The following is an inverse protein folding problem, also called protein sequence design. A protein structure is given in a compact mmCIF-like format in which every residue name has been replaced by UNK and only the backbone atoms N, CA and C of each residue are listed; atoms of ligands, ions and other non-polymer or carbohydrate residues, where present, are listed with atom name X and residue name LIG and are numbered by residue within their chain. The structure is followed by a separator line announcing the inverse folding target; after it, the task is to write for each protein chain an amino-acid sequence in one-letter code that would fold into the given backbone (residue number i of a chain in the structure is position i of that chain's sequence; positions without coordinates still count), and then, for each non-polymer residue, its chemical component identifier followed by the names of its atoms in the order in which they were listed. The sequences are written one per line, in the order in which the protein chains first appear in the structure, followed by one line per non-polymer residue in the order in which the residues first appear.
data_IF_892869520044
#
_entry.id   IF_892869520044
#
_cell.length_a   1.000
_cell.length_b   1.000
_cell.length_c   1.000
_cell.angle_alpha   90.00
_cell.angle_beta   90.00
_cell.angle_gamma   90.00
#
_symmetry.space_group_name_H-M   'P 1'
#
loop_
_entity.id
_entity.type
_entity.pdbx_description
1 polymer ?
#
# COMPACT_ATOMS: atom_id res chain seq x y z
N UNK A 1 -11.41 -30.94 29.14
CA UNK A 1 -12.33 -29.73 28.32
C UNK A 1 -13.77 -29.35 29.25
N UNK A 2 -12.94 -28.26 29.67
CA UNK A 2 -13.77 -26.93 30.65
C UNK A 2 -14.10 -25.77 29.33
N UNK A 3 -15.26 -25.85 28.87
CA UNK A 3 -15.89 -24.60 27.94
C UNK A 3 -15.65 -23.25 29.55
N UNK A 4 -14.76 -22.79 29.26
CA UNK A 4 -14.51 -21.37 29.93
C UNK A 4 -15.16 -20.63 29.20
N UNK A 5 -15.88 -19.38 29.46
CA UNK A 5 -16.73 -18.28 29.04
C UNK A 5 -15.32 -17.75 28.32
N UNK A 6 -15.78 -18.34 26.61
CA UNK A 6 -14.85 -17.43 25.94
C UNK A 6 -15.75 -16.36 25.82
N UNK A 7 -15.00 -14.85 26.09
CA UNK A 7 -15.61 -13.61 25.95
C UNK A 7 -16.08 -13.38 24.70
N UNK A 8 -17.16 -12.96 24.03
CA UNK A 8 -17.34 -12.61 22.96
C UNK A 8 -16.45 -12.06 22.18
N UNK A 9 -15.95 -12.25 20.44
CA UNK A 9 -14.80 -12.07 19.95
C UNK A 9 -14.82 -10.21 20.08
N UNK A 10 -15.86 -9.83 20.31
CA UNK A 10 -15.89 -8.29 20.36
C UNK A 10 -15.33 -7.68 21.75
N UNK A 11 -14.95 -8.60 22.98
CA UNK A 11 -14.58 -8.22 24.24
C UNK A 11 -12.99 -8.69 24.47
N UNK A 12 -12.46 -9.47 23.28
CA UNK A 12 -11.25 -10.20 23.29
C UNK A 12 -9.77 -9.17 23.07
N UNK A 13 -8.65 -8.93 24.05
CA UNK A 13 -7.97 -8.19 23.89
C UNK A 13 -6.79 -9.15 23.13
N UNK A 14 -6.51 -8.92 21.72
CA UNK A 14 -5.29 -9.81 21.26
C UNK A 14 -3.70 -9.59 21.74
N UNK A 15 -3.52 -11.03 22.41
CA UNK A 15 -2.50 -11.94 22.27
C UNK A 15 -2.22 -13.22 22.04
N UNK A 16 -1.13 -13.36 20.87
CA UNK A 16 -1.57 -14.75 20.47
C UNK A 16 -0.20 -14.86 19.73
N UNK A 17 0.51 -15.93 20.08
CA UNK A 17 1.83 -16.20 18.86
C UNK A 17 1.57 -16.75 17.62
N UNK A 18 2.23 -15.93 17.07
CA UNK A 18 2.10 -15.56 15.63
C UNK A 18 3.31 -16.69 14.41
N UNK A 19 4.31 -16.61 15.63
CA UNK A 19 5.47 -17.11 14.32
C UNK A 19 6.52 -18.30 15.74
N UNK A 20 6.20 -20.00 15.47
CA UNK A 20 6.92 -20.45 16.11
C UNK A 20 7.58 -20.50 17.62
N UNK A 21 6.13 -20.21 17.94
CA UNK A 21 5.99 -19.58 19.80
C UNK A 21 7.32 -18.78 20.54
N UNK A 22 7.91 -17.89 19.35
CA UNK A 22 8.80 -17.04 19.75
C UNK A 22 8.36 -15.68 19.31
N UNK A 23 7.74 -15.40 18.05
CA UNK A 23 7.10 -13.59 17.76
C UNK A 23 5.69 -13.92 18.53
N UNK A 24 5.10 -12.71 19.05
CA UNK A 24 3.60 -12.72 19.26
C UNK A 24 2.99 -11.52 18.46
N UNK A 25 2.13 -11.60 18.41
CA UNK A 25 1.37 -10.23 18.06
C UNK A 25 0.57 -9.97 19.56
N UNK A 26 0.50 -8.75 20.02
CA UNK A 26 -0.37 -8.52 21.38
C UNK A 26 -1.22 -6.54 20.62
N UNK A 27 -2.29 -6.50 21.57
CA UNK A 27 -2.96 -5.40 21.21
C UNK A 27 -2.60 -4.51 22.38
N UNK A 28 -1.69 -3.57 22.49
CA UNK A 28 -1.59 -2.26 23.43
C UNK A 28 -2.72 -2.37 24.61
N UNK A 29 -2.14 -2.66 26.33
CA UNK A 29 -2.79 -3.24 27.40
C UNK A 29 -3.06 -4.67 27.25
N UNK A 30 -2.78 -5.80 26.88
CA UNK A 30 -2.63 -7.05 26.43
C UNK A 30 -1.38 -7.06 26.11
N UNK A 31 -0.33 -6.55 25.66
CA UNK A 31 1.31 -7.29 26.18
C UNK A 31 1.84 -7.62 27.50
N UNK A 32 2.50 -9.02 27.57
CA UNK A 32 2.98 -9.81 28.62
C UNK A 32 3.55 -9.00 29.10
N UNK A 33 3.74 -9.45 30.57
CA UNK A 33 5.11 -8.92 31.82
C UNK A 33 6.39 -9.78 31.40
N UNK A 34 7.49 -10.15 31.69
CA UNK A 34 8.54 -10.42 31.43
C UNK A 34 8.20 -11.18 33.51
N UNK A 35 8.94 -12.51 33.18
CA UNK A 35 9.03 -13.29 34.29
C UNK A 35 10.51 -13.43 34.48
N UNK A 36 10.58 -14.63 35.23
CA UNK A 36 11.99 -15.27 35.94
C UNK A 36 12.20 -16.47 34.64
N UNK A 37 11.05 -16.91 34.08
CA UNK A 37 11.11 -17.82 33.32
C UNK A 37 10.89 -18.14 31.84
N UNK A 38 10.52 -16.22 31.59
CA UNK A 38 10.01 -16.16 30.12
C UNK A 38 10.72 -14.70 29.77
N UNK A 39 11.58 -14.09 29.20
CA UNK A 39 11.30 -12.71 28.58
C UNK A 39 10.40 -12.66 27.93
N UNK A 40 9.79 -11.33 27.39
CA UNK A 40 9.32 -10.53 26.05
C UNK A 40 10.37 -9.32 25.88
N UNK A 41 10.34 -8.93 24.98
CA UNK A 41 10.75 -7.80 23.82
C UNK A 41 9.58 -7.92 23.32
N UNK A 42 9.19 -5.98 23.74
CA UNK A 42 8.01 -5.45 23.23
C UNK A 42 8.27 -4.55 22.18
N UNK A 43 7.95 -4.82 20.77
CA UNK A 43 8.33 -3.17 20.17
C UNK A 43 7.01 -2.83 19.59
N UNK A 44 6.87 -1.75 19.07
CA UNK A 44 6.06 -1.04 18.03
C UNK A 44 6.43 -0.54 16.81
N UNK A 45 5.78 0.01 15.82
CA UNK A 45 6.31 0.15 14.49
C UNK A 45 5.44 1.95 14.60
N UNK A 46 4.85 2.28 15.71
CA UNK A 46 4.15 4.02 15.39
C UNK A 46 5.55 4.44 15.70
N UNK A 47 5.82 5.67 15.66
CA UNK A 47 5.35 6.91 14.70
C UNK A 47 5.62 6.41 13.59
N UNK A 48 6.81 5.56 13.15
CA UNK A 48 7.45 5.26 11.80
C UNK A 48 6.50 4.87 10.40
N UNK A 49 5.38 3.63 11.03
CA UNK A 49 4.75 3.45 10.20
C UNK A 49 3.21 3.42 10.55
N UNK A 50 2.69 4.88 9.81
CA UNK A 50 1.21 5.19 9.91
C UNK A 50 0.52 5.17 8.69
N UNK A 51 -0.67 5.00 8.53
CA UNK A 51 -1.76 5.28 7.49
C UNK A 51 -2.27 6.44 7.72
N UNK A 52 -2.06 6.81 6.32
CA UNK A 52 -2.65 8.77 6.24
C UNK A 52 -3.77 8.50 5.53
N UNK A 53 -5.20 8.44 6.02
CA UNK A 53 -6.44 8.29 5.18
C UNK A 53 -7.14 9.92 4.77
N UNK A 54 -7.58 9.54 3.71
CA UNK A 54 -7.91 10.82 2.65
C UNK A 54 -9.12 11.14 3.35
N UNK A 55 -10.50 9.51 3.68
CA UNK A 55 -11.82 10.21 3.85
C UNK A 55 -11.70 8.85 5.50
N UNK A 56 -12.34 8.60 5.47
CA UNK A 56 -12.39 6.91 6.90
C UNK A 56 -11.82 6.10 6.10
N UNK A 57 -11.36 6.19 5.15
CA UNK A 57 -9.84 5.11 4.93
C UNK A 57 -9.12 4.91 5.87
N UNK A 58 -8.62 3.84 6.23
CA UNK A 58 -7.84 3.59 7.44
C UNK A 58 -6.72 2.39 6.67
N UNK A 59 -6.68 1.81 6.02
CA UNK A 59 -5.72 1.06 5.39
C UNK A 59 -6.32 0.35 4.48
N UNK A 60 -5.36 -0.89 3.69
CA UNK A 60 -4.23 -1.53 4.49
C UNK A 60 -3.02 0.10 4.67
N UNK A 61 -1.58 -0.67 5.16
CA UNK A 61 -0.08 -0.30 4.90
C UNK A 61 0.08 0.13 3.69
N UNK A 62 0.72 0.76 2.72
CA UNK A 62 1.20 0.90 1.65
C UNK A 62 2.43 -0.13 1.63
N UNK A 63 3.00 -0.40 0.18
CA UNK A 63 3.94 -1.49 0.19
C UNK A 63 5.31 -1.28 0.98
N UNK A 64 5.81 -0.10 0.62
CA UNK A 64 6.75 0.85 1.81
C UNK A 64 6.75 0.28 3.21
N UNK A 65 5.41 0.56 4.05
CA UNK A 65 5.50 0.07 5.23
C UNK A 65 5.61 -1.27 5.60
N UNK A 66 4.72 -2.27 4.35
CA UNK A 66 5.28 -3.79 4.37
C UNK A 66 6.49 -4.15 4.61
N UNK A 67 7.23 -3.49 3.72
CA UNK A 67 8.99 -4.06 3.22
C UNK A 67 9.37 -3.34 4.69
N UNK A 68 9.54 -1.88 5.38
CA UNK A 68 9.65 -1.53 6.14
C UNK A 68 9.61 -2.29 7.59
N UNK A 69 8.25 -2.88 7.82
CA UNK A 69 8.01 -3.48 8.83
C UNK A 69 8.30 -4.98 8.77
N UNK A 70 9.08 -5.73 7.31
CA UNK A 70 9.77 -7.16 7.75
C UNK A 70 11.37 -6.26 8.08
N UNK A 71 11.74 -5.83 7.84
CA UNK A 71 13.09 -5.23 7.94
C UNK A 71 12.83 -5.16 9.86
N UNK A 72 12.21 -3.77 10.11
CA UNK A 72 12.33 -4.12 11.40
C UNK A 72 11.93 -5.44 12.43
N UNK A 73 11.18 -5.70 11.96
CA UNK A 73 11.02 -7.41 12.76
C UNK A 73 11.84 -8.75 12.75
N UNK A 74 13.02 -8.68 11.62
CA UNK A 74 14.06 -9.48 11.59
C UNK A 74 15.54 -8.60 12.32
N UNK A 75 15.01 -6.95 12.34
CA UNK A 75 16.28 -6.50 13.56
C UNK A 75 15.96 -7.03 14.86
N UNK A 76 14.46 -7.06 15.29
CA UNK A 76 14.35 -7.13 16.31
C UNK A 76 14.33 -8.56 17.33
N UNK A 77 14.32 -9.17 15.96
CA UNK A 77 14.64 -10.94 16.38
C UNK A 77 16.39 -11.11 16.23
N UNK A 78 16.67 -10.46 15.76
CA UNK A 78 18.22 -10.16 15.65
C UNK A 78 19.01 -10.05 17.00
N UNK A 79 18.41 -8.96 17.05
CA UNK A 79 18.89 -8.36 18.58
C UNK A 79 18.31 -8.65 19.66
N UNK A 80 17.50 -9.68 20.05
CA UNK A 80 17.22 -9.86 21.00
C UNK A 80 16.82 -11.78 20.94
N UNK A 81 17.94 -12.46 20.71
CA UNK A 81 17.54 -14.01 20.31
C UNK A 81 17.25 -14.78 21.90
N UNK A 82 17.39 -14.25 23.09
CA UNK A 82 17.02 -15.08 24.11
C UNK A 82 15.08 -14.71 24.54
N UNK A 83 14.64 -13.65 24.19
CA UNK A 83 13.33 -13.12 24.34
C UNK A 83 12.76 -13.38 23.50
N UNK A 84 11.39 -13.65 23.91
CA UNK A 84 10.26 -13.91 22.67
C UNK A 84 9.93 -12.53 22.27
N UNK A 85 9.93 -12.59 21.09
CA UNK A 85 9.05 -11.18 20.26
C UNK A 85 7.75 -10.54 20.66
N UNK A 86 7.69 -9.36 20.58
CA UNK A 86 6.14 -9.14 21.13
C UNK A 86 6.09 -7.47 19.97
N UNK A 87 5.05 -7.87 18.86
CA UNK A 87 4.75 -7.08 18.37
C UNK A 87 3.39 -6.30 18.44
N UNK A 88 3.58 -5.31 19.10
CA UNK A 88 2.46 -4.85 20.27
C UNK A 88 1.57 -3.46 19.18
N UNK A 89 0.52 -3.80 18.33
CA UNK A 89 -0.12 -2.73 18.23
C UNK A 89 -0.94 -1.82 18.81
N UNK A 90 -0.78 -0.66 18.70
CA UNK A 90 -1.56 0.25 19.21
C UNK A 90 -3.22 -0.08 19.44
N UNK A 91 -3.72 0.63 20.26
CA UNK A 91 -5.47 -0.01 20.47
C UNK A 91 -6.23 0.77 19.74
N UNK A 92 -7.49 -0.16 19.48
CA UNK A 92 -8.36 -0.12 18.44
C UNK A 92 -8.47 -0.70 17.05
N UNK A 93 -9.79 -0.95 16.96
CA UNK A 93 -10.14 -1.85 15.72
C UNK A 93 -9.28 -1.72 15.01
N UNK A 94 -9.55 -0.87 13.98
CA UNK A 94 -8.68 -0.24 12.90
C UNK A 94 -6.77 -0.52 12.79
N UNK A 95 -6.48 -0.09 14.19
CA UNK A 95 -4.99 0.05 14.46
C UNK A 95 -4.63 -1.66 14.40
N UNK A 96 -5.49 -2.48 15.38
CA UNK A 96 -5.36 -4.03 14.93
C UNK A 96 -4.94 -4.77 14.13
N UNK A 97 -6.30 -4.36 12.98
CA UNK A 97 -6.50 -4.80 11.77
C UNK A 97 -4.62 -4.11 10.73
N UNK A 98 -4.43 -3.54 10.88
CA UNK A 98 -3.12 -2.99 10.01
C UNK A 98 -2.40 -3.59 10.60
N UNK A 99 -1.78 -3.62 11.75
CA UNK A 99 -0.72 -4.63 12.55
C UNK A 99 -0.76 -5.95 12.11
N UNK A 100 -2.07 -6.67 11.90
CA UNK A 100 -1.92 -8.15 11.48
C UNK A 100 -2.11 -8.07 10.28
N UNK A 101 -2.53 -7.18 9.24
CA UNK A 101 -2.10 -7.12 8.13
C UNK A 101 -0.99 -6.93 7.57
N UNK A 102 0.13 -6.13 8.46
CA UNK A 102 1.83 -6.61 8.48
C UNK A 102 2.57 -7.23 9.11
N UNK A 103 1.94 -8.19 10.19
CA UNK A 103 2.48 -9.33 10.57
C UNK A 103 2.24 -10.46 9.64
N UNK A 104 0.70 -10.61 8.72
CA UNK A 104 0.57 -11.66 8.14
C UNK A 104 1.33 -11.41 6.54
N UNK A 105 1.08 -10.07 5.85
CA UNK A 105 2.25 -9.75 4.46
C UNK A 105 3.57 -10.12 5.10
N UNK A 106 4.10 -10.12 5.98
CA UNK A 106 5.76 -10.59 6.24
C UNK A 106 5.70 -12.64 5.91
N UNK A 107 4.26 -13.03 6.87
CA UNK A 107 4.23 -14.39 6.84
C UNK A 107 4.25 -14.59 5.13
N UNK A 108 3.16 -14.10 4.44
CA UNK A 108 2.97 -14.25 2.77
C UNK A 108 4.57 -13.97 2.04
N UNK A 109 5.06 -12.94 2.28
CA UNK A 109 6.62 -12.50 1.39
C UNK A 109 7.84 -13.16 1.96
N UNK A 110 8.03 -13.56 3.17
CA UNK A 110 9.12 -13.77 3.46
C UNK A 110 9.24 -15.20 4.39
N UNK A 111 7.74 -15.82 5.08
CA UNK A 111 7.60 -17.03 5.06
C UNK A 111 7.35 -18.05 4.73
N UNK A 112 7.02 -17.04 3.35
CA UNK A 112 6.18 -18.07 1.98
C UNK A 112 4.74 -18.74 2.77
N UNK A 113 4.07 -18.65 3.57
CA UNK A 113 3.24 -19.46 3.73
C UNK A 113 1.69 -18.50 2.40
N UNK A 114 0.81 -19.31 2.72
CA UNK A 114 -0.26 -19.06 2.27
C UNK A 114 -1.11 -18.28 2.56
N UNK A 115 -1.59 -17.36 2.02
CA UNK A 115 -2.90 -16.82 2.28
C UNK A 115 -3.70 -17.14 3.20
N UNK A 116 -4.53 -18.50 2.99
CA UNK A 116 -5.13 -19.40 3.67
C UNK A 116 -4.51 -19.76 5.31
N UNK A 117 -3.72 -20.75 5.41
CA UNK A 117 -2.45 -20.41 6.42
C UNK A 117 -2.64 -19.45 7.26
N UNK A 118 -2.15 -17.89 6.48
CA UNK A 118 -1.65 -16.86 7.46
C UNK A 118 -3.44 -16.81 8.01
N UNK A 119 -4.56 -16.83 7.25
CA UNK A 119 -5.91 -16.11 7.52
C UNK A 119 -6.30 -17.29 9.01
N UNK A 120 -5.68 -18.58 9.09
CA UNK A 120 -6.23 -19.82 9.95
C UNK A 120 -5.81 -19.43 11.48
N UNK A 121 -4.37 -18.92 11.28
CA UNK A 121 -3.60 -18.10 12.42
C UNK A 121 -4.88 -17.37 13.02
N UNK A 122 -5.35 -16.38 12.40
CA UNK A 122 -5.79 -15.21 13.02
C UNK A 122 -7.45 -15.02 12.86
N UNK A 123 -8.09 -16.08 12.51
CA UNK A 123 -9.41 -16.45 12.29
C UNK A 123 -10.75 -15.94 13.45
N UNK A 124 -9.66 -17.19 14.78
CA UNK A 124 -10.84 -16.48 15.71
C UNK A 124 -10.02 -15.92 17.20
N UNK A 125 -8.92 -15.00 16.44
CA UNK A 125 -8.16 -14.07 17.56
C UNK A 125 -9.00 -12.79 17.59
N UNK A 126 -9.27 -12.39 16.99
CA UNK A 126 -9.92 -10.94 16.95
C UNK A 126 -11.17 -10.95 16.03
N UNK A 127 -12.04 -9.67 15.99
CA UNK A 127 -13.20 -9.21 15.22
C UNK A 127 -12.59 -7.86 13.99
N UNK A 128 -11.76 -8.21 13.52
CA UNK A 128 -11.00 -7.38 12.69
C UNK A 128 -12.24 -6.41 11.71
N UNK A 129 -11.55 -5.49 11.24
CA UNK A 129 -12.82 -4.05 10.47
C UNK A 129 -11.95 -4.79 8.74
N UNK A 130 -13.03 -4.80 7.95
CA UNK A 130 -12.79 -4.67 6.20
C UNK A 130 -12.04 -3.29 6.01
N UNK A 131 -11.28 -3.23 5.22
CA UNK A 131 -10.65 -2.12 4.84
C UNK A 131 -11.82 -1.71 3.81
N UNK A 132 -12.19 -0.28 3.11
CA UNK A 132 -12.88 0.58 2.94
C UNK A 132 -12.24 1.59 1.80
N UNK A 133 -13.14 1.98 0.91
CA UNK A 133 -12.83 2.48 -0.14
C UNK A 133 -12.71 4.19 0.64
N UNK A 134 -11.70 5.27 -0.48
CA UNK A 134 -11.50 6.14 0.11
C UNK A 134 -12.35 7.42 0.04
N UNK A 135 -13.83 7.23 0.42
CA UNK A 135 -14.88 8.32 0.28
C UNK A 135 -15.43 9.04 1.17
N UNK A 136 -16.33 10.28 1.01
CA UNK A 136 -17.34 10.29 2.58
C UNK A 136 -18.55 9.33 2.48
N UNK A 137 -18.86 8.60 1.59
CA UNK A 137 -20.23 8.38 1.76
C UNK A 137 -19.91 6.47 2.46
N UNK A 138 -20.68 6.03 2.67
CA UNK A 138 -20.88 4.66 3.25
C UNK A 138 -20.24 3.97 2.68
N UNK A 139 -19.68 2.67 3.14
CA UNK A 139 -18.99 1.62 2.19
C UNK A 139 -19.96 0.55 1.71
N UNK A 140 -19.83 0.21 0.65
CA UNK A 140 -20.87 -0.55 0.44
C UNK A 140 -20.01 -2.17 -0.71
N UNK A 141 -18.52 -2.10 -0.04
CA UNK A 141 -17.47 -2.70 -0.38
C UNK A 141 -16.59 -2.67 0.66
N UNK A 142 -16.30 -4.10 1.29
CA UNK A 142 -15.06 -4.24 1.92
C UNK A 142 -14.01 -5.51 1.70
N UNK A 143 -12.66 -5.28 1.24
CA UNK A 143 -11.52 -6.11 1.06
C UNK A 143 -11.12 -5.97 2.41
N UNK A 144 -10.99 -7.68 2.91
CA UNK A 144 -10.32 -8.57 4.11
C UNK A 144 -8.89 -8.55 3.68
N UNK A 145 -8.50 -8.82 5.11
CA UNK A 145 -7.13 -9.53 5.50
C UNK A 145 -6.70 -10.38 4.53
N UNK A 146 -7.57 -11.23 3.91
CA UNK A 146 -7.33 -12.38 2.97
C UNK A 146 -6.95 -12.01 1.53
N UNK A 147 -8.05 -10.87 1.31
CA UNK A 147 -7.94 -10.45 0.22
C UNK A 147 -6.88 -10.02 -0.21
N UNK A 148 -6.39 -9.22 0.93
CA UNK A 148 -4.73 -7.98 0.56
C UNK A 148 -4.01 -9.06 0.73
N UNK A 149 -3.82 -10.11 1.58
CA UNK A 149 -3.26 -11.07 1.24
C UNK A 149 -2.57 -12.07 0.21
N UNK A 150 -3.60 -12.26 -0.44
CA UNK A 150 -4.07 -13.10 -1.82
C UNK A 150 -3.28 -11.74 -3.09
N UNK A 151 -3.59 -11.08 -2.89
CA UNK A 151 -3.31 -9.72 -3.62
C UNK A 151 -1.51 -10.15 -3.71
N UNK A 152 -0.83 -9.72 -2.36
CA UNK A 152 0.63 -9.41 -1.99
C UNK A 152 1.20 -11.05 -2.66
N UNK A 153 0.03 -12.29 -2.42
CA UNK A 153 0.78 -13.45 -2.96
C UNK A 153 0.59 -14.11 -4.51
N UNK A 154 -0.29 -12.96 -5.10
CA UNK A 154 -0.13 -13.11 -6.36
C UNK A 154 0.96 -12.06 -7.47
N UNK A 155 1.53 -10.78 -6.63
CA UNK A 155 2.25 -9.63 -7.23
C UNK A 155 3.34 -10.74 -6.67
N UNK A 156 3.86 -11.32 -6.16
CA UNK A 156 4.81 -12.21 -5.41
C UNK A 156 5.47 -13.22 -6.49
N UNK A 157 4.14 -14.04 -7.05
CA UNK A 157 4.61 -15.13 -7.92
C UNK A 157 4.03 -14.43 -9.64
N UNK A 158 4.21 -13.87 -9.46
CA UNK A 158 4.60 -12.34 -10.95
C UNK A 158 6.15 -11.90 -11.11
N UNK A 159 6.43 -11.92 -9.55
CA UNK A 159 7.61 -11.31 -9.79
C UNK A 159 7.74 -9.48 -9.59
N UNK A 160 6.65 -8.91 -8.85
CA UNK A 160 6.53 -7.84 -8.82
C UNK A 160 6.45 -7.29 -7.63
N UNK A 161 6.32 -8.33 -6.31
CA UNK A 161 6.88 -7.77 -5.46
C UNK A 161 8.10 -8.67 -4.68
N UNK A 162 9.02 -8.19 -4.39
CA UNK A 162 10.44 -8.95 -3.18
C UNK A 162 10.07 -9.73 -2.55
N UNK A 163 10.85 -10.24 -1.55
CA UNK A 163 10.70 -10.60 0.20
C UNK A 163 11.11 -9.59 0.22
N UNK A 164 12.07 -8.99 0.51
CA UNK A 164 13.33 -7.84 1.33
C UNK A 164 13.30 -6.81 -0.12
N UNK A 165 13.51 -5.44 -0.07
CA UNK A 165 14.28 -3.93 -0.71
C UNK A 165 14.90 -4.75 -1.57
N UNK A 166 16.30 -5.57 -0.39
CA UNK A 166 17.63 -6.31 -0.97
C UNK A 166 17.42 -6.94 -2.21
N UNK A 167 16.52 -8.01 -2.37
CA UNK A 167 16.15 -8.20 -3.45
C UNK A 167 16.36 -7.88 -5.14
N UNK A 168 16.04 -6.25 -5.07
CA UNK A 168 16.15 -5.86 -6.27
C UNK A 168 15.24 -5.77 -7.28
N UNK A 169 14.39 -6.33 -6.78
CA UNK A 169 12.71 -6.51 -7.54
C UNK A 169 11.97 -5.03 -6.76
N UNK A 170 12.05 -4.11 -6.07
CA UNK A 170 11.61 -2.81 -6.58
C UNK A 170 12.41 -1.94 -5.36
N UNK A 171 12.73 -0.83 -5.67
CA UNK A 171 13.20 0.42 -5.09
C UNK A 171 12.61 0.97 -3.89
N UNK A 172 12.85 0.14 -2.80
CA UNK A 172 12.02 1.35 -1.42
C UNK A 172 12.38 2.54 -1.61
N UNK A 173 13.25 3.08 -1.65
CA UNK A 173 13.71 4.59 -1.70
C UNK A 173 13.17 5.71 -2.87
N UNK A 174 13.10 4.88 -4.36
CA UNK A 174 12.52 5.54 -5.06
C UNK A 174 11.06 5.43 -4.69
N UNK A 175 10.17 4.29 -4.01
CA UNK A 175 9.05 4.72 -4.03
C UNK A 175 8.59 5.64 -3.12
N UNK A 176 8.94 5.62 -1.95
CA UNK A 176 9.13 6.21 -0.67
C UNK A 176 9.06 7.91 -1.30
N UNK A 177 10.27 8.54 -2.29
CA UNK A 177 10.50 9.67 -2.79
C UNK A 177 9.18 10.38 -3.45
N UNK A 178 8.73 9.02 -4.08
CA UNK A 178 7.90 9.13 -5.32
C UNK A 178 6.08 9.55 -4.42
N UNK A 179 5.97 8.51 -3.30
CA UNK A 179 4.70 8.98 -2.48
C UNK A 179 4.54 10.00 -1.77
N UNK A 180 5.77 11.02 -1.42
CA UNK A 180 5.85 11.95 -0.84
C UNK A 180 4.80 12.69 -2.03
N UNK A 181 3.60 13.60 -1.44
CA UNK A 181 2.91 15.00 -2.28
C UNK A 181 3.66 15.55 -2.60
N UNK A 182 5.29 16.12 -1.99
CA UNK A 182 6.27 16.79 -2.51
C UNK A 182 7.05 16.68 -3.65
N UNK A 183 6.89 15.36 -4.43
CA UNK A 183 7.68 14.46 -5.17
C UNK A 183 6.79 14.19 -6.23
N UNK A 184 6.10 13.94 -6.67
CA UNK A 184 4.79 14.17 -7.69
C UNK A 184 4.29 13.06 -7.51
N UNK A 185 3.80 12.41 -6.50
CA UNK A 185 2.27 11.33 -6.36
C UNK A 185 2.32 10.41 -7.46
N UNK A 186 3.27 9.68 -7.49
CA UNK A 186 3.43 8.82 -8.62
C UNK A 186 3.53 7.54 -7.64
N UNK A 187 3.20 6.56 -8.60
CA UNK A 187 3.38 5.37 -7.99
C UNK A 187 3.49 3.79 -9.48
N UNK A 188 4.66 3.27 -9.42
CA UNK A 188 4.38 2.14 -10.02
C UNK A 188 3.58 0.87 -9.40
N UNK A 189 2.61 0.54 -10.33
CA UNK A 189 1.72 -0.26 -10.24
C UNK A 189 2.19 -2.01 -10.78
N UNK A 190 2.69 -1.75 -11.77
CA UNK A 190 2.80 -2.83 -12.54
C UNK A 190 4.23 -2.79 -12.60
N UNK A 191 5.23 -3.30 -12.42
CA UNK A 191 6.91 -2.98 -12.75
C UNK A 191 6.76 -3.29 -14.50
N UNK A 192 7.38 -2.04 -14.96
CA UNK A 192 7.80 -2.35 -16.51
C UNK A 192 6.18 -2.12 -17.51
N UNK A 193 5.52 -1.81 -16.84
CA UNK A 193 3.80 -1.45 -17.82
C UNK A 193 3.21 -0.67 -16.80
N UNK A 194 2.83 -0.08 -15.51
CA UNK A 194 1.54 0.52 -15.72
C UNK A 194 2.61 1.46 -14.48
N UNK A 195 1.66 2.81 -14.50
CA UNK A 195 2.25 3.99 -13.56
C UNK A 195 1.22 4.70 -13.51
N UNK A 196 0.70 5.05 -12.16
CA UNK A 196 -0.12 5.84 -11.90
C UNK A 196 0.24 6.97 -10.87
N UNK A 197 -0.29 8.02 -11.26
CA UNK A 197 0.09 9.77 -11.23
C UNK A 197 -0.87 10.30 -11.25
N UNK A 198 -0.49 11.65 -10.22
CA UNK A 198 -1.78 12.76 -10.28
C UNK A 198 -1.34 13.93 -11.13
N UNK A 199 -2.93 14.05 -11.80
CA UNK A 199 -2.94 15.18 -12.76
C UNK A 199 -2.15 16.05 -12.82
N UNK A 200 -1.65 16.78 -13.97
CA UNK A 200 -0.78 17.75 -13.60
C UNK A 200 -1.62 18.40 -14.26
N UNK A 201 -1.04 20.13 -13.86
CA UNK A 201 -2.07 21.05 -14.31
C UNK A 201 -0.92 22.17 -15.00
N UNK A 202 -1.50 23.29 -15.68
CA UNK A 202 -0.72 24.52 -16.59
C UNK A 202 -0.71 25.00 -15.27
N UNK A 203 0.43 25.60 -15.16
CA UNK A 203 1.41 26.56 -14.20
C UNK A 203 2.18 27.46 -14.71
N UNK A 204 2.14 28.40 -13.58
CA UNK A 204 3.48 29.63 -14.92
C UNK A 204 4.53 29.22 -15.52
N UNK A 205 5.04 29.96 -16.49
CA UNK A 205 6.16 29.53 -17.47
C UNK A 205 7.32 29.35 -16.66
N UNK A 206 8.00 28.27 -17.05
CA UNK A 206 9.35 27.78 -15.91
C UNK A 206 8.75 27.62 -14.91
N UNK A 207 7.57 27.24 -14.19
CA UNK A 207 7.25 26.68 -13.01
C UNK A 207 7.12 25.33 -12.85
N UNK A 208 7.83 24.43 -12.27
CA UNK A 208 7.52 22.89 -12.30
C UNK A 208 6.43 22.23 -11.56
N UNK A 209 6.35 22.94 -10.44
CA UNK A 209 4.94 23.13 -9.03
C UNK A 209 4.47 24.16 -8.28
N UNK A 210 3.33 24.29 -7.95
CA UNK A 210 3.22 25.21 -7.10
C UNK A 210 2.94 24.74 -5.82
N UNK A 211 2.82 25.29 -4.94
CA UNK A 211 2.40 25.20 -3.19
C UNK A 211 1.65 26.35 -2.92
N UNK A 212 -0.04 26.34 -3.31
CA UNK A 212 -1.13 26.96 -3.18
C UNK A 212 -2.00 25.73 -2.13
N UNK A 213 -2.79 26.74 -0.94
CA UNK A 213 -3.25 25.89 -0.52
C UNK A 213 -3.32 24.44 0.59
N UNK A 214 -1.99 24.06 0.82
CA UNK A 214 -1.12 22.97 1.29
C UNK A 214 -0.99 22.22 0.76
N UNK A 215 -1.27 21.70 -0.49
CA UNK A 215 -1.42 21.17 -1.53
C UNK A 215 -0.23 20.99 -3.34
N UNK A 216 0.69 20.68 -3.29
CA UNK A 216 1.45 20.94 -4.06
C UNK A 216 0.83 19.92 -5.56
N UNK A 217 1.02 20.94 -6.49
CA UNK A 217 0.60 20.98 -7.76
C UNK A 217 1.84 20.86 -9.17
N UNK A 218 1.82 20.02 -10.12
CA UNK A 218 2.63 19.58 -10.75
C UNK A 218 2.69 20.44 -12.42
N UNK A 219 3.71 20.96 -12.89
CA UNK A 219 3.34 20.85 -14.37
C UNK A 219 3.77 19.56 -14.86
N UNK A 220 3.15 19.51 -16.01
CA UNK A 220 3.72 18.34 -17.11
C UNK A 220 5.02 18.38 -17.60
N UNK A 221 5.55 19.35 -17.67
CA UNK A 221 7.22 19.53 -17.28
C UNK A 221 8.13 18.65 -16.42
N UNK A 222 7.53 18.52 -14.63
CA UNK A 222 7.73 17.94 -14.25
C UNK A 222 8.16 16.74 -14.34
N UNK A 223 6.99 16.05 -15.31
CA UNK A 223 6.72 14.76 -14.98
C UNK A 223 8.16 13.99 -16.34
N UNK A 224 8.45 15.09 -17.42
CA UNK A 224 8.92 14.42 -18.26
C UNK A 224 10.62 13.87 -18.50
N UNK A 225 11.69 13.95 -17.68
CA UNK A 225 12.34 13.00 -17.35
C UNK A 225 12.29 12.62 -16.30
N UNK A 226 11.54 12.16 -15.53
CA UNK A 226 10.94 10.90 -14.38
C UNK A 226 11.10 9.94 -15.65
N UNK A 227 9.38 10.44 -16.32
CA UNK A 227 8.93 9.13 -17.48
C UNK A 227 9.94 9.27 -18.41
N UNK A 228 10.82 9.78 -18.93
CA UNK A 228 11.83 9.02 -19.52
C UNK A 228 12.85 8.10 -19.30
N UNK A 229 13.14 8.18 -17.59
CA UNK A 229 14.06 7.49 -16.71
C UNK A 229 13.21 6.06 -16.56
N UNK A 230 12.35 6.18 -16.61
CA UNK A 230 11.31 4.98 -16.01
C UNK A 230 10.51 4.31 -17.41
N UNK A 231 11.50 5.01 -18.37
CA UNK A 231 10.64 3.84 -19.30
C UNK A 231 9.37 4.23 -19.89
N UNK A 232 8.77 4.90 -19.78
CA UNK A 232 7.04 5.56 -19.81
C UNK A 232 7.14 6.05 -21.18
N UNK A 233 7.00 5.59 -22.39
CA UNK A 233 6.39 5.87 -23.51
C UNK A 233 4.72 6.41 -24.19
N UNK A 234 3.96 6.44 -23.28
CA UNK A 234 2.65 6.55 -23.49
C UNK A 234 1.97 7.01 -22.08
N UNK A 235 0.79 8.56 -22.11
CA UNK A 235 0.30 9.00 -20.56
C UNK A 235 -1.02 9.14 -21.40
N UNK A 236 -2.13 8.03 -20.70
CA UNK A 236 -3.64 8.26 -20.91
C UNK A 236 -4.10 9.35 -20.09
N UNK A 237 -4.55 10.42 -19.88
CA UNK A 237 -5.53 11.47 -19.40
C UNK A 237 -6.80 10.83 -19.42
N UNK A 238 -7.68 10.63 -17.71
CA UNK A 238 -8.70 10.09 -17.65
C UNK A 238 -10.12 11.14 -17.32
N UNK A 239 -9.56 12.48 -16.92
CA UNK A 239 -10.05 13.70 -16.85
C UNK A 239 -9.91 14.61 -17.36
N UNK A 240 -11.12 15.69 -17.75
CA UNK A 240 -10.98 16.98 -18.09
C UNK A 240 -9.49 17.43 -18.57
N UNK A 241 -9.00 18.27 -19.71
CA UNK A 241 -7.51 18.76 -19.68
C UNK A 241 -7.74 19.51 -18.90
N UNK A 242 -6.70 19.39 -18.02
CA UNK A 242 -5.40 21.00 -17.49
C UNK A 242 -4.44 20.84 -17.31
N UNK A 243 -3.56 20.59 -18.34
CA UNK A 243 -2.47 21.05 -19.00
C UNK A 243 -2.50 20.64 -20.87
N UNK A 244 -1.54 21.20 -21.00
CA UNK A 244 -1.70 21.41 -22.73
C UNK A 244 -0.24 19.73 -22.97
N UNK A 245 -1.26 18.68 -23.74
CA UNK A 245 -0.84 17.39 -24.22
C UNK A 245 0.56 17.88 -24.71
N UNK A 246 0.74 18.76 -25.76
CA UNK A 246 1.70 19.14 -26.69
C UNK A 246 3.74 19.06 -25.38
N UNK A 247 3.08 18.69 -24.40
CA UNK A 247 4.22 18.68 -23.50
C UNK A 247 4.70 17.51 -24.09
N UNK A 248 4.05 16.73 -23.43
CA UNK A 248 4.15 15.02 -23.55
C UNK A 248 4.74 14.39 -24.83
N UNK A 249 3.49 14.82 -25.69
CA UNK A 249 4.12 14.93 -27.24
C UNK A 249 5.44 15.33 -27.72
N UNK A 250 6.02 16.66 -27.42
CA UNK A 250 7.32 17.28 -27.50
C UNK A 250 8.57 16.29 -27.08
N UNK A 251 8.34 15.61 -25.95
CA UNK A 251 9.15 14.68 -25.29
C UNK A 251 9.13 12.98 -26.22
N UNK A 252 8.47 13.14 -27.24
CA UNK A 252 8.28 11.74 -27.63
C UNK A 252 7.47 10.71 -26.47
N UNK A 253 6.62 11.41 -26.20
CA UNK A 253 5.72 10.77 -25.03
C UNK A 253 4.21 10.51 -25.86
N UNK A 254 3.46 9.37 -26.21
CA UNK A 254 2.48 9.07 -26.96
C UNK A 254 1.46 9.89 -25.85
N UNK A 255 -0.20 10.60 -26.17
CA UNK A 255 -0.89 10.83 -25.36
C UNK A 255 -2.21 10.86 -25.83
N UNK A 256 -2.74 10.10 -25.43
CA UNK A 256 -4.24 9.95 -25.46
C UNK A 256 -4.82 9.95 -23.79
N UNK A 257 -6.50 10.87 -24.76
CA UNK A 257 -7.56 11.47 -23.89
C UNK A 257 -8.70 10.42 -24.36
N UNK A 258 -8.61 9.52 -22.70
CA UNK A 258 -9.79 8.74 -22.72
C UNK A 258 -11.04 9.14 -21.36
N UNK A 259 -11.67 10.34 -21.67
CA UNK A 259 -12.27 11.42 -20.82
C UNK A 259 -13.17 10.35 -19.88
N UNK A 260 -13.86 10.44 -19.11
CA UNK A 260 -15.60 10.12 -18.52
C UNK A 260 -15.64 10.81 -17.36
N UNK A 261 -16.96 11.11 -16.78
CA UNK A 261 -16.76 11.11 -15.59
C UNK A 261 -16.46 11.38 -14.24
N UNK A 262 -15.92 11.76 -13.26
CA UNK A 262 -15.52 11.75 -11.99
C UNK A 262 -16.13 10.66 -10.64
N UNK A 263 -15.55 10.13 -10.42
CA UNK A 263 -16.31 8.74 -10.13
C UNK A 263 -17.32 8.06 -9.81
N UNK A 264 -17.31 8.06 -11.30
CA UNK A 264 -17.97 6.99 -11.91
C UNK A 264 -17.38 5.93 -12.81
N UNK A 265 -17.95 4.56 -13.20
CA UNK A 265 -17.77 3.46 -13.92
C UNK A 265 -17.05 3.67 -15.16
N UNK A 266 -15.93 3.77 -16.17
CA UNK A 266 -15.80 3.87 -16.97
C UNK A 266 -16.70 3.00 -18.11
N UNK A 267 -17.09 3.25 -19.32
CA UNK A 267 -18.03 2.72 -20.14
C UNK A 267 -16.86 1.73 -21.16
N UNK A 268 -17.75 0.80 -21.00
CA UNK A 268 -16.73 -0.16 -22.31
C UNK A 268 -16.33 0.12 -23.29
N UNK A 269 -16.67 1.38 -24.25
CA UNK A 269 -16.21 1.57 -25.00
C UNK A 269 -15.13 1.99 -24.80
N UNK A 270 -15.08 2.92 -23.47
CA UNK A 270 -13.30 3.50 -22.87
C UNK A 270 -12.19 2.34 -22.46
N UNK A 271 -12.89 1.78 -22.07
CA UNK A 271 -12.53 -0.09 -21.47
C UNK A 271 -11.44 -0.43 -22.48
N UNK A 272 -12.46 -0.63 -24.02
CA UNK A 272 -11.67 -1.16 -24.65
C UNK A 272 -10.83 -0.54 -25.74
N UNK A 273 -10.76 1.00 -25.69
CA UNK A 273 -9.78 2.02 -26.70
C UNK A 273 -8.58 1.70 -25.38
N UNK A 274 -8.68 1.86 -24.24
CA UNK A 274 -7.34 1.67 -23.34
C UNK A 274 -6.64 0.29 -23.40
N UNK A 275 -7.66 -0.76 -23.32
CA UNK A 275 -6.84 -2.05 -23.73
C UNK A 275 -6.22 -1.91 -24.97
N UNK A 276 -6.87 -1.15 -26.19
CA UNK A 276 -5.80 -1.12 -27.17
C UNK A 276 -4.62 -0.71 -27.26
N UNK A 277 -4.88 0.73 -26.36
CA UNK A 277 -3.14 1.47 -26.13
C UNK A 277 -2.48 0.59 -25.69
N UNK A 278 -3.01 0.36 -24.34
CA UNK A 278 -2.13 -1.29 -23.71
C UNK A 278 -1.13 -2.11 -24.47
N UNK A 279 -2.19 -3.06 -25.55
CA UNK A 279 -1.71 -3.67 -26.25
C UNK A 279 -0.38 -3.06 -27.59
N UNK A 280 -0.37 -1.78 -27.83
CA UNK A 280 0.17 -1.03 -28.81
C UNK A 280 1.70 -0.65 -28.08
N UNK A 281 1.15 0.11 -27.00
CA UNK A 281 2.38 0.73 -26.15
C UNK A 281 3.63 0.18 -25.84
N UNK A 282 4.93 0.89 -26.44
CA UNK A 282 6.12 -0.02 -26.90
C UNK A 282 6.84 0.30 -25.26
N UNK A 283 6.00 1.26 -23.93
CA UNK A 283 6.95 0.85 -23.34
C UNK A 283 5.72 1.00 -22.08
N UNK A 284 6.56 1.25 -20.78
CA UNK A 284 5.47 1.84 -19.92
C UNK A 284 4.17 2.92 -19.96
N UNK A 285 3.13 2.69 -19.38
CA UNK A 285 2.23 3.85 -20.08
C UNK A 285 1.82 4.16 -17.92
N UNK A 286 1.90 5.82 -18.14
CA UNK A 286 1.29 6.63 -17.65
C UNK A 286 0.04 7.19 -17.29
N UNK A 287 -0.83 6.70 -16.15
CA UNK A 287 -2.10 6.86 -16.07
C UNK A 287 -2.91 7.90 -15.31
N UNK A 288 -3.52 9.28 -15.76
CA UNK A 288 -3.76 9.79 -14.36
C UNK A 288 -5.16 10.32 -14.61
N UNK A 289 -5.94 10.37 -13.34
CA UNK A 289 -7.39 11.11 -13.40
C UNK A 289 -6.67 12.48 -12.69
N UNK A 290 -7.96 13.08 -12.43
CA UNK A 290 -7.14 14.24 -11.13
C UNK A 290 -6.50 14.08 -10.07
N UNK A 291 -6.81 12.92 -9.44
CA UNK A 291 -5.97 12.69 -8.34
C UNK A 291 -4.98 11.23 -8.58
N UNK A 292 -5.39 10.17 -9.59
CA UNK A 292 -4.51 9.60 -9.99
C UNK A 292 -5.11 8.12 -9.02
N UNK A 293 -6.46 7.75 -8.27
CA UNK A 293 -7.06 7.23 -7.34
C UNK A 293 -8.07 6.34 -7.50
N UNK A 294 -9.20 7.13 -8.73
CA UNK A 294 -9.98 6.10 -8.45
C UNK A 294 -10.11 5.73 -9.59
#
# INVERSE_FOLDING_TARGET
VSKENRLPKSRRRLFLPVISDSVYLAEEGACPRSTSECSYHIFKTSPQLRYIGYCDDFGPMNLACVMRFGMMLEEEIAAHPAEKIVYCSERGRRNVTNAVFLMGSYMVLVLKLSPDEVRDRFEDAYNFEAFRDATFVPADFGLSLLDCWRGLACGRALGWIGETPEDGVYDLAEYEHYDDPANGELHVVVPDKFLAFRGPKTLAEGQDYDDNDGVRRFAAQYYVDIFQELGVTTVVRLNEPQYDEQVFKAANIDHHDLEFEDCTPPSTDIVSRFMRIVDRAPGMIAVHCKAGLG
#
